data_IF_425703285937
#
_entry.id   IF_425703285937
#
_cell.length_a   1.000
_cell.length_b   1.000
_cell.length_c   1.000
_cell.angle_alpha   90.00
_cell.angle_beta   90.00
_cell.angle_gamma   90.00
#
_symmetry.space_group_name_H-M   'P 1'
#
loop_
_entity.id
_entity.type
_entity.pdbx_description
1 polymer ?
#
# COMPACT_ATOMS: atom_id res chain seq x y z
N UNK A 1 -8.25 6.11 1.91
CA UNK A 1 -7.57 6.41 0.73
C UNK A 1 -6.47 7.90 0.85
N UNK A 2 -5.45 7.85 0.43
CA UNK A 2 -3.71 8.83 0.43
C UNK A 2 -3.26 9.08 -0.32
N UNK A 3 -3.41 10.03 -0.79
CA UNK A 3 -3.19 10.78 -2.48
C UNK A 3 -1.46 10.76 -2.08
N UNK A 4 -0.90 11.23 -3.59
CA UNK A 4 0.86 11.37 -3.42
C UNK A 4 0.60 11.76 -5.01
N UNK A 5 1.11 13.03 -4.51
CA UNK A 5 1.73 13.69 -5.85
C UNK A 5 3.27 13.92 -5.95
N UNK A 6 3.66 13.03 -6.80
CA UNK A 6 5.16 13.46 -7.44
C UNK A 6 5.51 14.51 -8.47
N UNK A 7 6.34 15.55 -7.69
CA UNK A 7 6.62 16.96 -8.19
C UNK A 7 7.32 16.36 -9.80
N UNK A 8 6.72 16.76 -10.38
CA UNK A 8 6.90 16.02 -11.95
C UNK A 8 5.72 15.57 -12.83
N UNK A 9 4.24 16.59 -12.91
CA UNK A 9 3.49 16.27 -13.82
C UNK A 9 2.21 15.29 -14.18
N UNK A 10 2.96 13.91 -13.84
CA UNK A 10 2.19 12.29 -14.88
C UNK A 10 1.86 11.23 -13.66
N UNK A 11 2.43 11.26 -12.61
CA UNK A 11 1.95 10.14 -11.70
C UNK A 11 1.55 10.54 -10.54
N UNK A 12 0.33 10.49 -10.01
CA UNK A 12 -0.27 10.22 -8.49
C UNK A 12 -0.13 9.10 -8.62
N UNK A 13 0.98 8.32 -7.92
CA UNK A 13 0.52 6.96 -7.18
C UNK A 13 -0.26 6.80 -5.95
N UNK A 14 -1.01 6.09 -5.40
CA UNK A 14 -2.36 5.89 -4.40
C UNK A 14 -1.85 4.19 -3.43
N UNK A 15 -1.69 5.04 -2.10
CA UNK A 15 -1.98 3.88 -1.26
C UNK A 15 -3.20 3.45 -0.41
N UNK A 16 -4.07 2.37 -0.76
CA UNK A 16 -5.32 2.21 -0.87
C UNK A 16 -5.17 0.68 1.03
N UNK A 17 -5.44 1.13 2.05
CA UNK A 17 -5.95 0.52 2.78
C UNK A 17 -7.49 -0.21 2.94
N UNK A 18 -7.59 -1.51 2.12
CA UNK A 18 -9.09 -1.90 2.07
C UNK A 18 -9.39 -3.49 2.62
N UNK A 19 -10.97 -3.22 2.60
CA UNK A 19 -11.08 -4.04 4.40
C UNK A 19 -12.24 -4.54 3.56
N UNK A 20 -12.43 -5.95 3.70
CA UNK A 20 -13.77 -6.73 4.10
C UNK A 20 -13.97 -7.33 5.09
N UNK A 21 -15.34 -6.75 4.79
CA UNK A 21 -16.25 -7.11 6.54
C UNK A 21 -16.98 -8.25 6.39
N UNK A 22 -17.10 -9.61 5.49
CA UNK A 22 -17.43 -10.98 5.11
C UNK A 22 -16.77 -11.87 5.20
N UNK A 23 -15.03 -11.69 5.23
CA UNK A 23 -13.77 -11.85 5.42
C UNK A 23 -13.07 -11.43 6.82
N UNK A 24 -13.44 -10.64 7.35
CA UNK A 24 -12.61 -9.67 8.24
C UNK A 24 -11.10 -9.82 7.68
N UNK A 25 -10.57 -9.38 6.87
CA UNK A 25 -9.53 -8.99 6.36
C UNK A 25 -8.80 -7.67 5.68
N UNK A 26 -8.23 -7.16 6.09
CA UNK A 26 -7.73 -6.04 5.17
C UNK A 26 -6.35 -6.38 4.60
N UNK A 27 -6.16 -5.25 3.67
CA UNK A 27 -5.09 -5.55 2.54
C UNK A 27 -4.54 -4.52 2.04
N UNK A 28 -2.88 -3.90 1.58
CA UNK A 28 -3.05 -2.83 1.30
C UNK A 28 -3.10 -2.69 -1.21
N UNK A 29 -3.40 -1.90 -1.24
CA UNK A 29 -3.17 -1.32 -2.59
C UNK A 29 -2.52 -0.44 -2.89
N UNK A 30 -0.90 -0.66 -3.53
CA UNK A 30 -0.57 0.12 -4.62
C UNK A 30 -0.90 0.23 -5.90
N UNK A 31 -1.46 1.80 -6.39
CA UNK A 31 -2.21 2.13 -7.45
C UNK A 31 -1.27 3.47 -8.29
N UNK A 32 -0.94 3.43 -9.78
CA UNK A 32 -0.27 4.01 -10.42
C UNK A 32 0.98 4.50 -10.14
N UNK A 33 1.31 3.62 -9.51
CA UNK A 33 3.24 3.65 -9.05
C UNK A 33 3.81 3.21 -10.23
N UNK A 34 5.27 3.21 -10.49
CA UNK A 34 6.36 3.28 -11.18
C UNK A 34 6.89 1.93 -10.81
N UNK A 35 7.10 0.88 -11.67
CA UNK A 35 8.40 -0.15 -11.24
C UNK A 35 9.84 0.22 -11.05
N UNK A 36 10.39 -0.24 -11.60
CA UNK A 36 12.34 0.02 -10.86
C UNK A 36 12.65 0.42 -12.54
N UNK A 37 13.39 1.09 -12.13
CA UNK A 37 14.62 1.90 -13.50
C UNK A 37 15.66 1.05 -13.63
N UNK A 38 16.14 0.98 -15.06
CA UNK A 38 17.41 -0.22 -15.43
C UNK A 38 18.60 0.60 -14.14
N UNK A 39 19.19 0.08 -13.59
CA UNK A 39 20.40 -0.02 -12.44
C UNK A 39 19.70 0.67 -11.14
N UNK A 40 18.15 0.88 -11.00
CA UNK A 40 17.60 1.02 -10.10
C UNK A 40 16.84 -0.47 -9.48
N UNK A 41 17.17 -1.09 -8.67
CA UNK A 41 16.03 -2.02 -8.98
C UNK A 41 14.76 -2.34 -7.85
N UNK A 42 14.88 -0.88 -7.07
CA UNK A 42 14.00 -0.32 -6.21
C UNK A 42 12.68 0.34 -7.03
N UNK A 43 11.62 -0.92 -6.70
CA UNK A 43 10.66 -0.53 -7.57
C UNK A 43 9.47 0.18 -6.57
N UNK A 44 8.26 0.51 -6.54
CA UNK A 44 7.46 1.22 -5.86
C UNK A 44 6.76 -0.20 -4.65
N UNK A 45 6.79 -0.25 -3.78
CA UNK A 45 5.89 -1.38 -2.49
C UNK A 45 4.67 -0.95 -1.87
N UNK A 46 4.14 -1.40 -1.76
CA UNK A 46 3.09 -1.52 -0.44
C UNK A 46 3.26 -2.19 0.37
N UNK A 47 3.00 -2.06 2.07
CA UNK A 47 2.98 -2.95 3.62
C UNK A 47 1.63 -2.85 3.56
N UNK A 48 1.40 -4.06 4.00
CA UNK A 48 0.18 -4.06 5.18
C UNK A 48 1.09 -4.47 6.62
N UNK A 49 0.43 -3.72 7.80
CA UNK A 49 1.25 -4.18 8.94
C UNK A 49 -0.29 -4.54 9.67
N UNK A 50 -0.19 -5.58 10.14
CA UNK A 50 -1.48 -5.99 10.95
C UNK A 50 -1.08 -5.88 12.17
N UNK A 51 -1.81 -4.83 12.91
CA UNK A 51 -1.64 -4.23 14.44
C UNK A 51 -1.79 -5.19 15.76
N UNK A 52 -2.28 -6.43 15.83
CA UNK A 52 -2.51 -7.45 16.45
C UNK A 52 -1.13 -8.30 16.81
N UNK A 53 -0.56 -8.84 15.34
CA UNK A 53 0.01 -9.34 15.71
C UNK A 53 1.92 -8.80 15.16
N UNK A 54 1.81 -7.35 15.20
CA UNK A 54 2.78 -6.85 14.53
C UNK A 54 3.40 -7.61 13.06
N UNK A 55 2.44 -8.16 12.54
CA UNK A 55 2.93 -9.00 11.38
C UNK A 55 2.94 -7.82 10.20
N UNK A 56 4.23 -7.87 8.93
CA UNK A 56 4.02 -7.24 7.79
C UNK A 56 4.02 -7.95 6.71
N UNK A 57 3.20 -7.49 5.37
CA UNK A 57 3.30 -8.07 4.57
C UNK A 57 3.49 -7.21 3.11
N UNK A 58 3.78 -7.62 2.08
CA UNK A 58 4.94 -6.52 1.30
C UNK A 58 4.51 -7.04 -0.36
N UNK A 59 3.78 -6.03 -0.64
CA UNK A 59 3.98 -6.31 -2.16
C UNK A 59 5.02 -5.37 -3.24
N UNK A 60 5.26 -5.93 -3.83
CA UNK A 60 6.64 -4.99 -4.83
C UNK A 60 6.63 -4.60 -6.55
N UNK A 61 6.66 -3.82 -6.88
CA UNK A 61 6.54 -3.88 -8.53
C UNK A 61 8.09 -4.10 -8.48
N UNK A 62 7.82 -5.65 -9.46
CA UNK A 62 9.08 -6.06 -10.07
C UNK A 62 9.25 -5.90 -11.23
N UNK A 63 8.24 -5.74 -11.87
CA UNK A 63 8.40 -5.15 -13.63
C UNK A 63 8.53 -4.04 -13.74
N UNK A 64 9.24 -3.36 -14.38
CA UNK A 64 9.60 -2.08 -15.07
C UNK A 64 8.73 -1.68 -16.03
N UNK A 65 7.60 -1.33 -15.19
CA UNK A 65 6.29 -0.60 -15.85
C UNK A 65 5.62 0.39 -15.69
N UNK A 66 4.87 1.52 -16.12
CA UNK A 66 4.12 2.37 -15.39
C UNK A 66 2.60 2.19 -15.63
N UNK A 67 2.30 3.09 -14.38
CA UNK A 67 1.08 2.98 -13.82
C UNK A 67 0.65 1.42 -13.55
N UNK A 68 1.39 0.95 -12.80
CA UNK A 68 0.92 -0.71 -12.13
C UNK A 68 0.61 -0.49 -10.91
N UNK A 69 0.27 -1.78 -10.82
CA UNK A 69 -0.79 -1.70 -8.82
C UNK A 69 -0.22 -3.01 -8.65
N UNK A 70 0.33 -2.84 -7.07
CA UNK A 70 0.31 -4.77 -6.36
C UNK A 70 -0.92 -4.38 -4.97
N UNK A 71 -0.61 -5.80 -5.04
CA UNK A 71 -1.57 -5.65 -3.59
C UNK A 71 -0.54 -6.60 -2.95
N UNK A 72 -0.85 -6.12 -1.34
CA UNK A 72 -0.35 -7.56 -0.45
C UNK A 72 -1.20 -8.35 -0.03
N UNK A 73 -0.97 -9.43 0.37
CA UNK A 73 -1.56 -10.51 1.10
C UNK A 73 -2.79 -10.50 2.35
N UNK A 74 -3.79 -10.86 2.15
CA UNK A 74 -5.09 -10.38 2.72
C UNK A 74 -4.63 -10.99 4.17
N UNK A 75 -4.90 -10.09 5.40
CA UNK A 75 -4.55 -10.52 6.45
C UNK A 75 -5.66 -10.03 7.47
N UNK A 76 -6.10 -11.00 8.45
CA UNK A 76 -7.06 -11.33 9.59
C UNK A 76 -6.99 -10.43 10.12
N UNK A 77 -8.21 -9.43 10.20
CA UNK A 77 -7.96 -8.12 10.89
C UNK A 77 -9.78 -8.13 11.54
N UNK A 78 -9.71 -8.41 12.82
CA UNK A 78 -11.63 -8.34 13.39
C UNK A 78 -11.04 -7.64 14.72
N UNK A 79 -11.99 -7.07 14.47
CA UNK A 79 -12.27 -6.01 16.32
C UNK A 79 -11.69 -6.38 17.25
N UNK A 80 -10.80 -5.31 17.54
CA UNK A 80 -10.45 -4.06 16.87
C UNK A 80 -10.07 -4.05 15.34
N UNK A 81 -10.68 -3.35 14.31
CA UNK A 81 -10.14 -3.69 12.89
C UNK A 81 -9.14 -2.18 13.30
N UNK A 82 -7.64 -2.88 13.10
CA UNK A 82 -6.56 -1.98 13.75
C UNK A 82 -5.19 -1.65 12.55
N UNK A 83 -5.24 -2.61 11.44
CA UNK A 83 -4.01 -3.00 10.46
C UNK A 83 -4.10 -1.58 9.80
N UNK A 84 -2.84 -1.41 9.60
CA UNK A 84 -2.02 -0.11 8.62
C UNK A 84 -1.93 -0.38 7.68
N UNK A 85 -1.97 0.30 6.02
CA UNK A 85 -0.88 0.31 5.53
C UNK A 85 0.19 1.31 5.34
N UNK A 86 1.05 1.19 4.31
CA UNK A 86 2.26 1.78 4.04
C UNK A 86 2.58 1.68 2.70
N UNK A 87 3.14 3.24 1.58
CA UNK A 87 3.12 3.05 0.52
C UNK A 87 4.36 3.69 0.61
N UNK A 88 5.11 3.20 -0.96
CA UNK A 88 6.22 3.79 -1.22
C UNK A 88 6.70 3.48 -2.87
N UNK A 89 6.92 5.00 -3.46
CA UNK A 89 6.74 4.98 -5.03
C UNK A 89 8.56 4.88 -5.63
N UNK A 90 8.61 4.63 -6.49
CA UNK A 90 9.74 4.51 -7.01
C UNK A 90 10.66 5.88 -6.81
N UNK A 91 10.09 7.09 -6.80
CA UNK A 91 10.88 8.12 -6.32
C UNK A 91 10.86 8.33 -4.80
N UNK A 92 10.96 7.54 -3.91
CA UNK A 92 10.64 8.34 -2.62
C UNK A 92 10.03 9.05 -1.92
N UNK A 93 8.99 9.35 -3.03
CA UNK A 93 7.97 10.45 -3.07
C UNK A 93 6.86 10.03 -1.58
N UNK A 94 6.43 8.55 -1.71
CA UNK A 94 5.51 8.02 -0.64
C UNK A 94 5.79 7.88 0.81
N UNK A 95 5.91 8.55 1.62
CA UNK A 95 5.91 8.16 3.14
C UNK A 95 5.23 8.71 4.08
N UNK A 96 3.90 7.99 3.62
CA UNK A 96 2.97 7.79 4.69
C UNK A 96 1.72 6.49 5.06
N UNK A 97 1.33 6.39 6.23
CA UNK A 97 0.82 5.21 6.76
C UNK A 97 -0.66 5.86 6.53
N UNK A 98 -1.43 5.06 6.32
CA UNK A 98 -3.00 5.04 5.65
C UNK A 98 -3.68 3.63 7.01
N UNK A 99 -3.84 4.74 7.87
CA UNK A 99 -4.60 3.58 9.28
C UNK A 99 -5.68 3.08 8.99
N UNK A 100 -6.40 2.21 9.24
CA UNK A 100 -7.57 1.71 9.46
C UNK A 100 -8.11 1.91 10.27
N UNK A 101 -9.32 2.96 9.88
CA UNK A 101 -10.29 3.52 10.99
C UNK A 101 -11.20 2.85 11.90
N UNK A 102 -10.70 2.29 13.28
CA UNK A 102 -11.93 2.41 14.13
C UNK A 102 -12.87 3.27 14.03
N UNK A 103 -14.11 3.19 12.88
CA UNK A 103 -15.26 3.96 13.89
C UNK A 103 -16.06 2.61 14.46
N UNK A 104 -16.12 2.35 15.42
CA UNK A 104 -17.19 1.86 16.17
C UNK A 104 -18.90 2.09 16.09
N UNK A 105 -19.59 1.95 15.18
CA UNK A 105 -20.62 1.98 14.48
C UNK A 105 -21.11 0.31 14.23
#
# INVERSE_FOLDING_TARGET
MSHLNSGGDWSEAYVELRYSLKCHTAWARLSNAYGPDPGNFTGGYALIHRNSDLKQYRCDLVDAAENTSCYTAMVYDKDPITSSAYGFDHDWKLRHWVKAWTSPY
#
